data_IF_594601860516
#
_entry.id   IF_594601860516
#
_cell.length_a   1.000
_cell.length_b   1.000
_cell.length_c   1.000
_cell.angle_alpha   90.00
_cell.angle_beta   90.00
_cell.angle_gamma   90.00
#
_symmetry.space_group_name_H-M   'P 1'
#
loop_
_entity.id
_entity.type
_entity.pdbx_description
1 polymer ?
#
# COMPACT_ATOMS: atom_id res chain seq x y z
N UNK A 1 -1.70 2.19 27.31
CA UNK A 1 -2.70 2.30 26.32
C UNK A 1 -2.02 2.65 24.96
N UNK A 2 -1.39 4.11 24.28
CA UNK A 2 -0.90 4.25 23.31
C UNK A 2 0.17 3.02 23.02
N UNK A 3 1.31 2.66 24.14
CA UNK A 3 1.95 1.73 23.42
C UNK A 3 1.65 0.09 23.20
N UNK A 4 0.67 -0.10 23.85
CA UNK A 4 0.15 -1.19 23.14
C UNK A 4 -0.57 -0.98 21.91
N UNK A 5 -1.16 0.17 21.55
CA UNK A 5 -1.91 0.63 20.40
C UNK A 5 -0.68 -0.02 19.20
N UNK A 6 0.50 1.33 19.62
CA UNK A 6 1.28 1.10 18.22
C UNK A 6 1.92 -0.09 18.54
N UNK A 7 1.85 -0.53 19.52
CA UNK A 7 2.69 -2.42 19.16
C UNK A 7 1.75 -2.93 17.93
N UNK A 8 0.66 -3.40 18.50
CA UNK A 8 -0.84 -4.06 17.61
C UNK A 8 -0.69 -3.17 15.89
N UNK A 9 -0.92 -1.90 16.18
CA UNK A 9 -0.21 -1.96 14.82
C UNK A 9 0.70 -2.13 14.04
N UNK A 10 2.33 -1.68 14.65
CA UNK A 10 3.41 -2.69 13.94
C UNK A 10 3.43 -3.76 13.75
N UNK A 11 2.57 -4.26 14.29
CA UNK A 11 2.53 -5.97 14.50
C UNK A 11 1.37 -6.66 13.12
N UNK A 12 0.05 -5.56 12.70
CA UNK A 12 -0.77 -5.33 11.95
C UNK A 12 -0.22 -5.26 10.59
N UNK A 13 1.30 -4.27 11.01
CA UNK A 13 1.44 -3.87 8.96
C UNK A 13 2.77 -5.00 9.09
N UNK A 14 3.23 -5.75 9.89
CA UNK A 14 4.60 -7.11 9.51
C UNK A 14 3.87 -8.32 10.04
N UNK A 15 2.12 -8.55 9.51
CA UNK A 15 1.95 -9.59 9.72
C UNK A 15 1.82 -10.33 10.72
N UNK A 16 1.80 -10.06 11.82
CA UNK A 16 1.57 -10.86 13.01
C UNK A 16 -0.02 -10.66 13.25
N UNK A 17 -0.63 -9.84 13.07
CA UNK A 17 -2.40 -9.35 13.57
C UNK A 17 -2.90 -9.93 12.19
N UNK A 18 -2.27 -10.52 11.05
CA UNK A 18 -2.94 -10.12 9.73
C UNK A 18 -3.26 -12.02 9.14
N UNK A 19 -3.99 -12.30 8.25
CA UNK A 19 -3.72 -13.75 7.48
C UNK A 19 -2.22 -14.17 7.02
N UNK A 20 -1.51 -12.94 6.36
CA UNK A 20 -0.36 -13.37 5.73
C UNK A 20 0.27 -12.21 6.27
N UNK A 21 1.53 -12.43 6.20
CA UNK A 21 2.86 -11.36 6.07
C UNK A 21 2.84 -10.72 4.77
N UNK A 22 2.67 -9.35 4.93
CA UNK A 22 2.43 -8.60 3.36
C UNK A 22 3.28 -8.77 2.31
N UNK A 23 4.89 -9.59 2.73
CA UNK A 23 6.40 -9.75 1.39
C UNK A 23 5.95 -10.78 1.68
N UNK A 24 5.29 -11.90 2.03
CA UNK A 24 5.29 -13.53 1.73
C UNK A 24 3.87 -13.14 0.72
N UNK A 25 3.08 -12.77 0.25
CA UNK A 25 2.13 -12.12 -0.24
C UNK A 25 2.35 -12.00 -1.83
N UNK A 26 3.99 -11.66 -2.06
CA UNK A 26 4.56 -11.35 -3.19
C UNK A 26 5.81 -12.07 -3.32
N UNK A 27 6.34 -12.95 -2.81
CA UNK A 27 7.18 -14.07 -2.37
C UNK A 27 7.24 -15.01 -3.57
N UNK A 28 8.04 -15.24 -4.46
CA UNK A 28 7.83 -16.02 -5.22
C UNK A 28 7.14 -15.40 -7.03
N UNK A 29 6.85 -14.52 -6.49
CA UNK A 29 6.13 -14.02 -7.84
C UNK A 29 7.15 -13.21 -8.90
N UNK A 30 7.47 -13.61 -10.36
CA UNK A 30 8.25 -13.48 -11.21
C UNK A 30 7.31 -12.18 -12.22
N UNK A 31 7.89 -11.08 -12.65
CA UNK A 31 7.14 -10.23 -13.57
C UNK A 31 6.22 -11.28 -14.98
N UNK A 32 6.85 -12.28 -15.54
CA UNK A 32 6.42 -13.22 -16.13
C UNK A 32 4.84 -14.06 -15.72
N UNK A 33 4.62 -14.34 -14.21
CA UNK A 33 3.61 -14.92 -13.32
C UNK A 33 2.61 -13.72 -12.82
N UNK A 34 3.33 -12.70 -12.82
CA UNK A 34 2.03 -11.63 -11.54
C UNK A 34 1.92 -10.95 -12.58
N UNK A 35 2.05 -10.40 -13.77
CA UNK A 35 1.39 -10.34 -15.05
C UNK A 35 0.13 -10.79 -15.67
N UNK A 36 0.00 -12.10 -15.39
CA UNK A 36 -0.72 -12.97 -15.29
C UNK A 36 -2.36 -12.85 -14.74
N UNK A 37 -3.49 -12.51 -15.98
CA UNK A 37 -5.04 -12.23 -15.45
C UNK A 37 -6.04 -13.61 -15.09
N UNK A 38 -6.36 -13.39 -14.22
CA UNK A 38 -6.74 -15.14 -13.86
C UNK A 38 -8.08 -15.04 -15.31
N UNK A 39 -9.17 -15.93 -15.74
CA UNK A 39 -9.67 -15.93 -17.07
C UNK A 39 -10.78 -15.57 -16.39
N UNK A 40 -11.60 -14.70 -16.35
CA UNK A 40 -12.52 -13.45 -16.02
C UNK A 40 -12.55 -12.48 -14.97
N UNK A 41 -10.74 -12.11 -15.06
CA UNK A 41 -10.95 -11.47 -13.73
C UNK A 41 -9.97 -10.03 -14.27
N UNK A 42 -10.26 -9.06 -14.13
CA UNK A 42 -9.72 -7.73 -14.80
C UNK A 42 -8.43 -7.38 -13.82
N UNK A 43 -7.53 -8.03 -12.96
CA UNK A 43 -6.87 -7.29 -12.54
C UNK A 43 -5.84 -9.15 -11.87
N UNK A 44 -4.59 -8.42 -12.53
CA UNK A 44 -3.64 -9.32 -12.07
C UNK A 44 -2.68 -9.10 -10.97
N UNK A 45 -1.61 -9.75 -10.48
CA UNK A 45 -1.28 -9.79 -9.00
C UNK A 45 0.05 -8.37 -9.72
N UNK A 46 0.19 -8.24 -10.43
CA UNK A 46 1.07 -6.52 -10.64
C UNK A 46 0.11 -5.74 -10.77
N UNK A 47 -1.04 -5.87 -11.21
CA UNK A 47 -2.01 -4.66 -11.18
C UNK A 47 -2.54 -4.38 -9.28
N UNK A 48 -2.81 -5.30 -8.51
CA UNK A 48 -2.92 -5.46 -7.52
C UNK A 48 -2.15 -4.29 -7.12
N UNK A 49 -0.78 -5.11 -6.96
CA UNK A 49 0.32 -4.61 -6.02
C UNK A 49 0.40 -3.37 -6.65
N UNK A 50 0.59 -2.29 -7.69
CA UNK A 50 0.50 -1.40 -8.18
C UNK A 50 -0.52 -0.54 -7.55
N UNK A 51 -1.41 -0.65 -7.45
CA UNK A 51 -2.56 -0.62 -6.91
C UNK A 51 -2.94 0.10 -5.52
N UNK A 52 -1.88 -1.33 -4.79
CA UNK A 52 -1.49 -1.55 -2.85
C UNK A 52 -0.40 -0.02 -2.91
N UNK A 53 0.46 -0.25 -4.13
CA UNK A 53 1.63 0.66 -3.53
C UNK A 53 1.28 1.76 -3.80
N UNK A 54 0.27 2.61 -4.58
CA UNK A 54 -0.22 4.18 -4.76
C UNK A 54 -0.65 4.29 -3.62
N UNK A 55 -1.47 3.20 -3.19
CA UNK A 55 -2.43 3.32 -2.17
C UNK A 55 -1.49 4.06 -0.61
N UNK A 56 -0.51 2.96 -0.17
CA UNK A 56 0.24 3.53 0.42
C UNK A 56 1.00 4.90 0.45
N UNK A 57 1.44 5.08 -0.57
CA UNK A 57 2.39 6.34 -1.13
C UNK A 57 1.19 7.81 -0.58
N UNK A 58 0.22 7.26 -0.96
CA UNK A 58 -0.91 8.55 -0.19
C UNK A 58 -1.43 8.21 1.18
N UNK A 59 -1.66 7.44 1.64
CA UNK A 59 -1.48 6.94 2.96
C UNK A 59 -0.25 7.60 4.29
N UNK A 60 1.05 7.28 3.43
CA UNK A 60 1.93 7.92 3.63
C UNK A 60 2.31 9.55 3.91
N UNK A 61 1.51 10.31 2.86
CA UNK A 61 1.58 11.63 2.92
C UNK A 61 1.04 12.51 3.82
N UNK A 62 -0.51 11.68 3.48
CA UNK A 62 -1.20 12.21 4.61
C UNK A 62 -1.05 12.30 6.26
N UNK A 63 -0.43 10.93 6.36
CA UNK A 63 0.10 11.03 7.86
C UNK A 63 1.32 12.22 7.91
N UNK A 64 2.30 12.31 7.27
CA UNK A 64 3.12 13.36 7.13
C UNK A 64 2.19 14.88 7.11
N UNK A 65 1.22 14.95 7.31
CA UNK A 65 0.23 16.28 7.30
C UNK A 65 0.06 16.85 6.04
N UNK A 66 0.74 16.03 4.58
CA UNK A 66 0.41 16.61 2.97
C UNK A 66 -1.20 16.13 2.67
N UNK A 67 -2.03 16.34 3.47
CA UNK A 67 -3.19 15.53 2.71
C UNK A 67 -3.64 15.72 1.27
N UNK A 68 -3.92 14.50 0.91
CA UNK A 68 -4.20 14.36 -0.31
C UNK A 68 -6.05 13.79 -0.18
N UNK A 69 -7.11 14.40 -0.63
CA UNK A 69 -7.93 13.74 -0.75
C UNK A 69 -8.26 13.04 -1.43
N UNK A 70 -8.37 11.43 -1.23
CA UNK A 70 -8.81 10.56 -1.96
C UNK A 70 -9.98 10.19 -3.25
N UNK A 71 -10.67 10.96 -2.93
CA UNK A 71 -12.18 11.39 -3.36
C UNK A 71 -12.29 11.54 -5.12
N UNK A 72 -10.95 12.75 -5.06
CA UNK A 72 -10.33 13.23 -6.46
C UNK A 72 -9.73 12.35 -7.06
N UNK A 73 -8.93 11.40 -7.10
CA UNK A 73 -7.62 10.58 -7.51
C UNK A 73 -8.75 9.45 -8.48
N UNK A 74 -8.56 9.99 -9.82
CA UNK A 74 -9.57 8.91 -10.85
C UNK A 74 -8.62 7.52 -10.80
N UNK A 75 -9.26 7.06 -11.23
CA UNK A 75 -8.89 5.19 -11.70
C UNK A 75 -7.79 5.20 -12.47
N UNK A 76 -7.86 6.36 -13.45
CA UNK A 76 -6.05 6.15 -14.61
C UNK A 76 -5.11 6.33 -13.60
N UNK A 77 -5.47 7.30 -12.59
CA UNK A 77 -3.80 7.33 -12.02
C UNK A 77 -3.10 6.47 -10.72
N UNK A 78 -4.65 5.56 -10.34
CA UNK A 78 -4.43 4.11 -9.24
C UNK A 78 -3.86 2.94 -10.07
N UNK A 79 -4.50 2.93 -11.14
CA UNK A 79 -3.89 1.61 -11.93
C UNK A 79 -2.45 2.13 -12.93
N UNK A 80 -2.21 0.67 -13.11
CA UNK A 80 -1.23 0.58 -13.60
C UNK A 80 -1.30 0.73 -15.51
N UNK A 81 -0.83 1.34 -16.04
CA UNK A 81 -0.76 1.59 -18.39
C UNK A 81 -0.36 0.23 -18.54
N UNK A 82 -0.87 -0.27 -19.17
CA UNK A 82 -0.07 -1.81 -20.40
C UNK A 82 1.06 -1.34 -20.53
N UNK A 83 1.43 0.02 -20.81
CA UNK A 83 2.96 0.45 -21.39
C UNK A 83 3.63 0.11 -19.83
N UNK A 84 3.43 0.58 -18.59
CA UNK A 84 3.88 0.04 -17.40
C UNK A 84 4.21 -1.25 -17.10
N UNK A 85 3.25 -1.89 -17.78
CA UNK A 85 3.32 -3.66 -17.27
C UNK A 85 3.98 -4.23 -18.20
N UNK A 86 4.10 -3.46 -19.44
CA UNK A 86 5.16 -3.99 -20.52
C UNK A 86 6.76 -3.88 -19.68
N UNK A 87 7.47 -3.18 -18.99
CA UNK A 87 8.93 -3.50 -18.51
C UNK A 87 9.07 -4.32 -17.37
N UNK A 88 9.44 -5.41 -17.44
CA UNK A 88 9.86 -6.04 -16.34
C UNK A 88 10.58 -5.70 -14.84
N UNK A 89 11.65 -4.64 -15.34
CA UNK A 89 11.81 -3.77 -14.11
C UNK A 89 11.14 -3.27 -13.45
N UNK A 90 9.99 -2.21 -13.93
CA UNK A 90 8.96 -1.94 -13.36
C UNK A 90 8.50 -2.62 -12.03
N UNK A 91 8.01 -3.81 -12.28
CA UNK A 91 7.78 -4.86 -11.37
C UNK A 91 8.64 -5.20 -10.32
N UNK A 92 10.05 -5.08 -10.37
CA UNK A 92 11.38 -5.16 -9.34
C UNK A 92 11.37 -4.13 -8.58
N UNK A 93 11.18 -3.10 -9.11
CA UNK A 93 11.02 -1.85 -8.48
C UNK A 93 9.76 -1.67 -7.81
N UNK A 94 8.63 -1.94 -8.14
CA UNK A 94 7.24 -1.98 -7.72
C UNK A 94 7.32 -2.97 -6.40
N UNK A 95 8.03 -3.51 -6.14
CA UNK A 95 8.17 -5.04 -5.09
C UNK A 95 8.82 -4.16 -4.13
N UNK A 96 10.19 -3.71 -4.37
CA UNK A 96 11.46 -3.10 -3.51
C UNK A 96 10.42 -1.32 -3.09
N UNK A 97 9.04 -1.05 -3.46
CA UNK A 97 8.96 0.17 -3.17
C UNK A 97 7.89 -0.25 -2.37
N UNK A 98 7.09 -1.44 -2.51
CA UNK A 98 6.14 -1.84 -1.49
C UNK A 98 7.06 -2.56 -0.09
N UNK A 99 7.73 -2.81 0.26
CA UNK A 99 8.66 -3.17 1.29
C UNK A 99 8.96 -1.82 2.06
N UNK A 100 9.58 -1.15 1.15
CA UNK A 100 9.92 0.18 1.80
C UNK A 100 8.88 1.13 2.46
N UNK A 101 7.69 0.72 1.60
CA UNK A 101 6.48 1.82 1.79
C UNK A 101 5.85 1.12 3.41
N UNK A 102 5.98 -0.51 3.63
CA UNK A 102 5.83 -0.78 4.60
C UNK A 102 6.81 -0.75 5.84
N UNK A 103 8.30 -0.65 5.69
CA UNK A 103 9.22 0.37 6.82
C UNK A 103 8.75 1.58 7.35
N UNK A 104 8.34 1.97 6.48
CA UNK A 104 8.44 3.89 6.59
C UNK A 104 6.76 3.78 7.28
N UNK A 105 5.91 3.27 7.23
CA UNK A 105 4.74 3.40 8.08
C UNK A 105 4.89 2.59 9.40
N UNK A 106 5.70 1.77 9.40
CA UNK A 106 5.89 1.14 10.73
C UNK A 106 6.22 2.35 11.30
N UNK A 107 7.29 2.90 10.84
CA UNK A 107 8.55 4.20 11.31
C UNK A 107 8.05 5.18 11.87
N UNK A 108 6.76 5.67 11.19
CA UNK A 108 5.97 6.56 11.18
C UNK A 108 5.07 6.30 12.29
N UNK A 109 4.60 4.96 12.72
CA UNK A 109 3.75 4.80 13.59
C UNK A 109 4.14 4.80 14.98
N UNK A 110 5.23 4.84 15.45
CA UNK A 110 5.68 5.35 16.34
C UNK A 110 5.86 6.56 16.96
N UNK A 111 5.79 7.46 16.11
CA UNK A 111 5.88 9.07 16.09
C UNK A 111 4.45 9.71 16.03
N UNK A 112 3.51 8.97 16.02
CA UNK A 112 2.21 9.33 15.93
C UNK A 112 1.04 9.69 16.90
N UNK A 113 1.21 10.77 17.33
CA UNK A 113 -0.01 11.19 18.40
C UNK A 113 -1.56 10.93 18.14
N UNK A 114 -1.93 9.48 18.77
CA UNK A 114 -3.33 9.08 18.66
C UNK A 114 -3.97 9.99 19.02
N UNK A 115 -3.65 10.85 20.08
CA UNK A 115 -4.46 11.73 20.79
C UNK A 115 -4.95 13.12 20.27
N UNK A 116 -4.14 13.42 19.29
CA UNK A 116 -4.48 14.56 18.47
C UNK A 116 -5.50 14.65 17.28
N UNK A 117 -5.69 13.37 16.82
CA UNK A 117 -6.66 12.85 15.53
C UNK A 117 -5.07 12.53 14.28
N UNK A 118 -5.20 12.77 13.44
CA UNK A 118 -5.09 12.14 11.96
C UNK A 118 -5.62 12.41 10.76
N UNK A 119 -6.13 13.58 10.38
CA UNK A 119 -6.63 13.44 9.04
C UNK A 119 -5.81 12.63 8.05
N UNK A 120 -6.57 11.16 7.60
CA UNK A 120 -6.19 10.23 6.60
C UNK A 120 -6.60 10.56 5.70
N UNK A 121 -7.90 10.78 5.35
CA UNK A 121 -9.33 10.26 4.55
C UNK A 121 -10.12 11.86 4.22
N UNK A 122 -10.86 11.84 3.42
CA UNK A 122 -12.09 13.05 3.08
C UNK A 122 -12.72 12.96 4.62
N UNK A 123 -13.30 13.17 4.81
CA UNK A 123 -14.28 13.72 5.90
C UNK A 123 -15.85 12.73 5.03
N UNK A 124 -15.94 11.93 5.77
CA UNK A 124 -17.35 11.18 5.42
C UNK A 124 -18.60 12.17 6.46
N UNK A 125 -19.41 12.89 5.42
CA UNK A 125 -19.99 13.47 6.00
C UNK A 125 -21.45 11.97 6.13
N UNK A 126 -21.72 12.08 7.56
CA UNK A 126 -22.71 10.76 7.70
C UNK A 126 -23.99 10.40 6.55
#
# INVERSE_FOLDING_TARGET
>A
MRERLIKDLSSGINGFLTHLEPMKAVEGLTPTTARKKPSNKYHSCWDLLHHTVFWQKILLKNIDGKFIDWSTISNEENWPSDEYLSKDDNFTELVKKFNKNLEIAAKKLEKIDFMKGIKIGPEHTP
#
